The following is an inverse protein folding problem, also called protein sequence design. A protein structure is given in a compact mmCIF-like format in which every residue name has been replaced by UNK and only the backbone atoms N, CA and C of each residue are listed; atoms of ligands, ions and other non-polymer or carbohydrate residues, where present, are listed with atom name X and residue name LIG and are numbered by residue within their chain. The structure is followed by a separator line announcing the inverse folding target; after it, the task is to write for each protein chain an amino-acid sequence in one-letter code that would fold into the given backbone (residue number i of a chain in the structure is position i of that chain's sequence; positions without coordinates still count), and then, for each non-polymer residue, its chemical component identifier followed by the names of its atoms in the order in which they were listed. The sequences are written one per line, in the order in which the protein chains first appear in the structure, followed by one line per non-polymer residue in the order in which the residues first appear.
data_IF_301363860268
#
_entry.id   IF_301363860268
#
_cell.length_a   1.000
_cell.length_b   1.000
_cell.length_c   1.000
_cell.angle_alpha   90.00
_cell.angle_beta   90.00
_cell.angle_gamma   90.00
#
_symmetry.space_group_name_H-M   'P 1'
#
loop_
_entity.id
_entity.type
_entity.pdbx_description
1 polymer ?
#
# COMPACT_ATOMS: atom_id res chain seq x y z
N UNK A 1 42.38 -55.58 -33.88
CA UNK A 1 42.42 -54.35 -33.52
C UNK A 1 42.01 -52.80 -34.19
N UNK A 2 40.61 -52.57 -34.25
CA UNK A 2 40.12 -51.86 -34.67
C UNK A 2 38.55 -50.90 -34.79
N UNK A 3 37.74 -51.88 -33.65
CA UNK A 3 36.86 -51.87 -33.70
C UNK A 3 36.65 -50.81 -32.18
N UNK A 4 37.51 -50.00 -31.32
CA UNK A 4 37.23 -49.52 -30.42
C UNK A 4 37.84 -48.39 -30.32
N UNK A 5 38.63 -48.00 -31.45
CA UNK A 5 39.10 -46.50 -31.70
C UNK A 5 37.54 -45.93 -32.60
N UNK A 6 37.16 -46.41 -33.12
CA UNK A 6 35.50 -45.73 -33.91
C UNK A 6 34.33 -45.70 -32.76
N UNK A 7 34.25 -46.54 -31.65
CA UNK A 7 33.58 -46.21 -30.40
C UNK A 7 34.03 -44.95 -29.72
N UNK A 8 35.00 -44.69 -29.21
CA UNK A 8 35.67 -43.52 -28.66
C UNK A 8 35.57 -42.59 -29.59
N UNK A 9 35.58 -42.56 -30.79
CA UNK A 9 35.67 -41.00 -31.60
C UNK A 9 33.90 -41.20 -31.81
N UNK A 10 32.88 -41.73 -31.62
CA UNK A 10 31.33 -41.62 -31.01
C UNK A 10 31.20 -41.27 -30.27
N UNK A 11 31.60 -41.38 -29.57
CA UNK A 11 31.44 -41.46 -27.56
C UNK A 11 31.57 -39.48 -27.43
N UNK A 12 33.02 -39.27 -28.29
CA UNK A 12 33.32 -37.82 -28.11
C UNK A 12 32.70 -36.87 -28.70
N UNK A 13 32.43 -37.40 -30.23
CA UNK A 13 31.21 -36.40 -30.66
C UNK A 13 29.87 -36.41 -29.91
N UNK A 14 28.82 -37.41 -29.47
CA UNK A 14 27.86 -37.32 -27.99
C UNK A 14 28.15 -36.39 -27.35
N UNK A 15 29.08 -36.44 -26.80
CA UNK A 15 29.47 -35.74 -25.65
C UNK A 15 29.41 -34.10 -25.90
N UNK A 16 30.27 -33.94 -26.94
CA UNK A 16 30.74 -32.43 -27.76
C UNK A 16 28.92 -32.00 -28.16
N UNK A 17 28.05 -32.71 -29.08
CA UNK A 17 26.73 -32.59 -29.01
C UNK A 17 25.81 -32.11 -27.92
N UNK A 18 25.84 -32.62 -27.03
CA UNK A 18 25.08 -32.31 -25.77
C UNK A 18 25.64 -31.40 -25.06
N UNK A 19 27.02 -30.90 -24.79
CA UNK A 19 27.54 -30.10 -24.05
C UNK A 19 27.63 -28.86 -25.25
N UNK A 20 27.36 -28.62 -26.79
CA UNK A 20 26.39 -27.53 -27.13
C UNK A 20 25.62 -27.42 -27.24
N UNK A 21 24.31 -28.61 -26.94
CA UNK A 21 22.63 -28.07 -26.84
C UNK A 21 22.67 -27.74 -25.51
N UNK A 22 23.44 -28.29 -24.24
CA UNK A 22 23.22 -27.46 -23.04
C UNK A 22 23.71 -26.14 -23.00
N UNK A 23 24.66 -25.78 -23.66
CA UNK A 23 25.59 -24.42 -23.54
C UNK A 23 24.26 -22.99 -24.50
N UNK A 24 23.97 -23.93 -25.58
CA UNK A 24 23.00 -23.28 -25.54
C UNK A 24 21.44 -22.70 -25.05
N UNK A 25 21.05 -23.87 -24.63
CA UNK A 25 20.37 -24.02 -23.74
C UNK A 25 20.29 -22.94 -22.21
N UNK A 26 21.15 -22.94 -22.00
CA UNK A 26 21.78 -22.50 -20.84
C UNK A 26 21.84 -20.69 -21.25
N UNK A 27 22.35 -20.28 -21.95
CA UNK A 27 22.48 -18.97 -22.90
C UNK A 27 21.05 -18.55 -22.82
N UNK A 28 20.39 -19.28 -23.42
CA UNK A 28 18.50 -19.34 -23.85
C UNK A 28 18.17 -18.73 -22.38
N UNK A 29 18.16 -19.40 -21.62
CA UNK A 29 17.57 -19.03 -20.32
C UNK A 29 18.34 -17.68 -19.38
N UNK A 30 20.02 -17.66 -19.72
CA UNK A 30 20.76 -16.61 -19.09
C UNK A 30 19.88 -15.23 -19.96
N UNK A 31 19.64 -15.35 -21.77
CA UNK A 31 19.29 -14.16 -21.81
C UNK A 31 17.49 -13.31 -21.51
N UNK A 32 17.02 -14.70 -21.19
CA UNK A 32 15.54 -14.81 -21.10
C UNK A 32 15.08 -14.18 -19.29
N UNK A 33 16.46 -14.91 -18.48
CA UNK A 33 16.86 -14.18 -17.56
C UNK A 33 16.96 -12.97 -16.98
N UNK A 34 17.87 -12.33 -17.92
CA UNK A 34 17.91 -10.62 -18.18
C UNK A 34 17.37 -10.26 -18.45
N UNK A 35 16.83 -10.43 -19.57
CA UNK A 35 15.24 -9.61 -20.11
C UNK A 35 14.68 -9.38 -19.00
N UNK A 36 13.94 -10.81 -18.57
CA UNK A 36 12.81 -10.44 -17.44
C UNK A 36 13.22 -10.13 -16.31
N UNK A 37 14.59 -9.95 -15.79
CA UNK A 37 15.50 -8.76 -14.73
C UNK A 37 15.11 -7.56 -15.48
N UNK A 38 15.60 -6.86 -16.39
CA UNK A 38 15.44 -5.82 -17.18
C UNK A 38 14.16 -5.09 -17.47
N UNK A 39 12.99 -5.77 -17.22
CA UNK A 39 11.75 -5.18 -17.71
C UNK A 39 11.21 -4.68 -16.52
N UNK A 40 11.60 -5.61 -15.16
CA UNK A 40 11.24 -5.31 -13.70
C UNK A 40 11.67 -3.98 -13.41
N UNK A 41 13.21 -4.03 -13.50
CA UNK A 41 13.80 -2.26 -13.52
C UNK A 41 13.09 -0.96 -14.21
N UNK A 42 12.71 -1.76 -15.47
CA UNK A 42 12.03 -0.33 -15.97
C UNK A 42 10.50 0.38 -15.28
N UNK A 43 9.88 -0.44 -14.78
CA UNK A 43 8.73 -0.20 -14.25
C UNK A 43 8.75 0.75 -12.90
N UNK A 44 8.64 1.33 -12.71
CA UNK A 44 8.54 2.33 -11.56
C UNK A 44 7.90 1.20 -10.67
N UNK A 45 7.80 1.36 -9.03
CA UNK A 45 7.07 0.69 -8.01
C UNK A 45 5.71 0.70 -8.00
N UNK A 46 4.65 -0.14 -7.69
CA UNK A 46 3.09 -0.25 -8.08
C UNK A 46 2.96 -0.49 -7.06
N UNK A 47 1.52 -0.07 -6.53
CA UNK A 47 0.77 -0.26 -5.10
C UNK A 47 0.47 -1.84 -5.46
N UNK A 48 0.81 -2.72 -4.45
CA UNK A 48 0.01 -4.15 -4.66
C UNK A 48 -1.05 -4.10 -3.54
N UNK A 49 -1.15 -3.54 -2.29
CA UNK A 49 -1.62 -3.11 -1.54
C UNK A 49 -2.10 -1.75 -1.12
N UNK A 50 -3.01 -1.57 -0.73
CA UNK A 50 -3.71 0.06 0.15
C UNK A 50 -4.21 -0.69 1.71
N UNK A 51 -3.90 -0.14 2.60
CA UNK A 51 -4.44 0.06 4.17
C UNK A 51 -4.62 1.04 4.78
N UNK A 52 -6.09 1.39 5.00
CA UNK A 52 -6.95 2.77 5.53
C UNK A 52 -7.90 2.41 6.60
N UNK A 53 -7.93 2.58 7.88
CA UNK A 53 -8.52 2.29 8.67
C UNK A 53 -9.66 3.71 8.96
N UNK A 54 -11.24 4.21 8.39
CA UNK A 54 -11.47 5.24 7.88
C UNK A 54 -11.87 5.71 9.35
N UNK A 55 -12.59 4.46 9.93
CA UNK A 55 -13.42 5.02 11.32
C UNK A 55 -12.03 5.03 12.26
N UNK A 56 -10.90 4.38 12.26
CA UNK A 56 -9.84 4.50 12.92
C UNK A 56 -9.32 6.15 12.83
N UNK A 57 -9.14 6.37 11.74
CA UNK A 57 -9.25 8.07 10.61
C UNK A 57 -9.48 9.22 11.90
N UNK A 58 -11.04 9.16 11.70
CA UNK A 58 -11.59 9.84 12.58
C UNK A 58 -11.89 9.90 13.76
N UNK A 59 -11.44 8.91 14.85
CA UNK A 59 -11.71 8.83 16.07
C UNK A 59 -10.42 9.05 16.93
N UNK A 60 -9.23 8.87 15.73
CA UNK A 60 -7.68 8.68 16.76
C UNK A 60 -7.08 9.01 16.00
N UNK A 61 -5.87 10.18 16.62
CA UNK A 61 -4.52 10.76 16.34
C UNK A 61 -3.58 9.52 16.16
N UNK A 62 -2.77 9.29 15.31
CA UNK A 62 -1.77 8.69 14.65
C UNK A 62 -2.22 7.81 13.62
N UNK A 63 -3.84 7.55 12.77
CA UNK A 63 -4.03 6.88 12.26
C UNK A 63 -3.36 6.65 10.86
N UNK A 64 -3.15 5.48 10.26
CA UNK A 64 -2.28 5.27 9.12
C UNK A 64 -2.68 4.84 7.65
N UNK A 65 -2.58 5.51 6.75
CA UNK A 65 -2.30 5.08 5.60
C UNK A 65 -1.12 4.40 4.95
N UNK A 66 -1.71 3.08 4.46
CA UNK A 66 0.06 2.37 4.11
C UNK A 66 -0.47 1.92 2.46
N UNK A 67 0.68 2.19 1.79
CA UNK A 67 0.86 1.61 0.57
C UNK A 67 2.09 0.68 0.70
N UNK A 68 1.62 -0.64 -0.43
CA UNK A 68 2.46 -1.39 0.09
C UNK A 68 2.68 -1.82 -1.62
N UNK A 69 4.03 -2.08 -2.20
CA UNK A 69 4.30 -1.72 -3.49
C UNK A 69 5.14 -2.91 -3.85
N UNK A 70 5.27 -3.42 -4.73
CA UNK A 70 6.27 -4.69 -5.95
C UNK A 70 7.65 -4.53 -5.44
N UNK A 71 8.41 -3.57 -5.34
CA UNK A 71 9.49 -3.46 -5.06
C UNK A 71 10.11 -2.53 -4.11
N UNK A 72 10.70 -2.44 -3.20
CA UNK A 72 11.93 -1.94 -1.94
C UNK A 72 11.65 -0.24 -2.54
N UNK A 73 11.49 0.43 -1.67
CA UNK A 73 11.18 1.74 -1.94
C UNK A 73 12.61 2.58 -1.50
N UNK A 74 12.84 3.67 -2.63
CA UNK A 74 13.79 4.54 -1.86
C UNK A 74 13.24 5.58 -0.90
N UNK A 75 13.87 6.42 0.00
CA UNK A 75 13.20 7.11 1.16
C UNK A 75 12.26 7.83 0.20
N UNK A 76 10.90 8.01 1.18
CA UNK A 76 10.12 9.16 0.40
C UNK A 76 10.00 10.28 1.72
N UNK A 77 10.03 11.41 1.17
CA UNK A 77 9.98 12.42 2.06
C UNK A 77 8.62 13.23 1.87
N UNK A 78 8.35 13.90 2.57
CA UNK A 78 7.31 15.02 3.35
C UNK A 78 6.43 15.75 1.87
N UNK A 79 7.58 16.44 1.45
CA UNK A 79 7.29 17.17 0.16
C UNK A 79 6.71 16.40 -1.34
N UNK A 80 6.59 15.02 -1.31
CA UNK A 80 6.32 14.30 -2.02
C UNK A 80 4.94 13.84 -2.25
N UNK A 81 4.44 14.23 -0.52
CA UNK A 81 3.18 13.85 -0.42
C UNK A 81 2.26 14.71 -0.42
N UNK A 82 0.73 14.81 -0.83
CA UNK A 82 -0.32 15.98 -0.56
C UNK A 82 -1.19 15.07 -0.06
N UNK A 83 -1.84 15.76 0.89
CA UNK A 83 -3.62 15.20 1.41
C UNK A 83 -4.71 16.41 1.16
N UNK A 84 -5.31 16.05 0.66
CA UNK A 84 -6.63 16.83 0.31
C UNK A 84 -7.78 16.30 0.57
N UNK A 85 -8.44 16.92 1.59
CA UNK A 85 -8.32 17.78 2.37
C UNK A 85 -7.07 18.19 2.80
N UNK A 86 -6.77 19.15 2.61
CA UNK A 86 -5.10 19.35 4.06
C UNK A 86 -5.32 18.86 5.39
N UNK A 87 -3.91 17.91 5.55
CA UNK A 87 -4.52 17.72 7.11
C UNK A 87 -2.80 17.08 7.47
N UNK A 88 -2.80 17.45 8.81
CA UNK A 88 -0.93 17.50 9.04
C UNK A 88 -0.76 15.74 9.21
N UNK A 89 0.41 15.41 8.55
CA UNK A 89 0.97 14.23 8.60
C UNK A 89 2.76 14.02 9.13
N UNK A 90 2.76 12.96 8.63
CA UNK A 90 4.13 12.75 8.90
C UNK A 90 4.37 10.98 7.80
N UNK A 91 5.85 10.82 7.32
CA UNK A 91 5.66 10.15 6.22
C UNK A 91 6.56 8.72 7.19
N UNK A 92 6.84 7.32 6.77
CA UNK A 92 7.77 6.58 6.67
C UNK A 92 7.57 5.53 5.93
N UNK A 93 9.01 5.35 5.45
CA UNK A 93 9.38 4.54 4.54
C UNK A 93 10.10 3.27 5.12
N UNK A 94 9.37 2.17 4.81
CA UNK A 94 10.53 0.90 5.20
C UNK A 94 9.81 -0.50 4.38
N UNK A 95 11.31 -0.83 4.00
CA UNK A 95 11.60 -1.56 2.67
C UNK A 95 10.15 -1.54 1.18
N UNK A 96 9.13 -2.35 1.12
CA UNK A 96 8.28 -2.26 0.19
C UNK A 96 7.15 -1.03 0.11
N UNK A 97 6.92 -0.71 1.71
CA UNK A 97 5.84 0.08 2.45
C UNK A 97 6.31 1.64 2.27
N UNK A 98 5.20 2.33 2.35
CA UNK A 98 5.57 3.70 2.78
C UNK A 98 4.14 3.83 3.52
N UNK A 99 4.03 4.84 4.72
CA UNK A 99 2.97 5.10 5.45
C UNK A 99 2.47 6.64 5.63
N UNK A 100 1.43 7.04 5.28
CA UNK A 100 1.19 8.74 5.88
C UNK A 100 0.48 8.36 7.01
N UNK A 101 0.90 8.98 8.32
CA UNK A 101 0.75 8.98 9.42
C UNK A 101 -0.28 10.38 10.15
N UNK A 102 -1.56 10.05 10.04
CA UNK A 102 -1.79 11.47 10.38
C UNK A 102 -1.77 11.82 12.12
N UNK A 103 -0.98 12.98 11.78
CA UNK A 103 -0.96 13.45 12.92
C UNK A 103 -2.09 14.08 14.04
N UNK A 104 -3.44 14.43 13.81
CA UNK A 104 -4.76 14.75 14.38
C UNK A 104 -5.65 13.51 13.77
N UNK A 105 -7.14 13.09 14.03
CA UNK A 105 -8.34 12.99 13.81
C UNK A 105 -8.48 13.69 12.47
N UNK A 106 -9.16 12.71 11.27
CA UNK A 106 -9.29 13.61 10.19
C UNK A 106 -10.91 13.73 10.87
N UNK A 107 -11.38 14.97 9.76
CA UNK A 107 -12.78 15.44 9.59
C UNK A 107 -13.78 13.86 8.97
N UNK A 108 -15.03 14.14 9.90
CA UNK A 108 -15.99 12.79 9.53
C UNK A 108 -16.45 13.76 8.45
N UNK A 109 -17.16 12.71 7.81
CA UNK A 109 -18.17 12.56 6.19
C UNK A 109 -17.24 13.20 5.22
N UNK A 110 -15.72 13.20 4.96
CA UNK A 110 -15.14 13.55 4.08
C UNK A 110 -14.57 12.67 3.49
N UNK A 111 -14.19 13.25 2.08
CA UNK A 111 -13.50 12.77 0.88
C UNK A 111 -11.73 12.67 1.29
N UNK A 112 -11.37 12.53 1.57
CA UNK A 112 -9.67 12.17 1.33
C UNK A 112 -9.20 11.51 -0.22
N UNK A 113 -8.01 12.54 -0.63
CA UNK A 113 -6.92 11.71 -1.31
C UNK A 113 -5.54 12.38 -0.98
N UNK A 114 -5.07 11.21 -1.14
CA UNK A 114 -3.71 11.03 -0.25
C UNK A 114 -2.66 10.54 -1.37
N UNK A 115 -1.98 11.72 -2.06
CA UNK A 115 -1.26 11.10 -3.45
C UNK A 115 0.59 11.41 -3.22
N UNK A 116 1.15 10.22 -3.41
CA UNK A 116 2.51 10.11 -3.29
C UNK A 116 3.26 10.41 -4.53
N UNK A 117 4.05 11.49 -4.97
CA UNK A 117 4.43 12.08 -6.27
C UNK A 117 6.34 11.22 -6.32
N UNK A 118 6.48 11.26 -6.97
CA UNK A 118 8.25 10.94 -7.53
C UNK A 118 8.40 9.13 -6.41
N UNK A 119 7.76 8.22 -6.34
CA UNK A 119 7.99 7.19 -5.67
C UNK A 119 8.72 6.84 -6.73
N UNK A 120 10.01 6.05 -6.22
CA UNK A 120 11.26 5.31 -6.88
C UNK A 120 11.93 4.27 -6.10
N UNK A 121 12.22 3.35 -6.54
CA UNK A 121 12.57 1.61 -6.37
C UNK A 121 14.47 2.16 -5.99
N UNK A 122 14.69 1.23 -4.60
CA UNK A 122 15.96 1.70 -4.33
C UNK A 122 17.08 0.81 -5.34
N UNK A 123 16.16 -0.40 -6.05
CA UNK A 123 17.30 -0.29 -7.76
C UNK A 123 17.34 0.41 -8.53
N UNK A 124 16.98 1.41 -8.82
CA UNK A 124 16.76 2.48 -9.92
C UNK A 124 15.66 2.35 -10.84
N UNK A 125 15.60 3.12 -12.02
CA UNK A 125 14.46 2.67 -12.39
C UNK A 125 13.27 3.94 -12.53
N UNK A 126 11.84 4.08 -12.90
CA UNK A 126 11.05 4.98 -13.38
C UNK A 126 10.55 5.23 -12.11
N UNK A 127 10.31 6.48 -11.29
CA UNK A 127 9.55 6.64 -10.79
C UNK A 127 7.77 6.86 -10.76
N UNK A 128 7.36 6.49 -9.77
CA UNK A 128 5.26 6.64 -9.99
C UNK A 128 4.89 7.48 -9.49
N UNK A 129 3.85 7.46 -9.43
CA UNK A 129 2.55 8.60 -8.38
C UNK A 129 1.85 7.20 -7.88
N UNK A 130 1.72 7.42 -6.56
CA UNK A 130 1.22 6.11 -5.92
C UNK A 130 -0.24 7.73 -5.13
N UNK A 131 -1.35 6.94 -5.61
CA UNK A 131 -2.87 7.66 -5.07
C UNK A 131 -3.73 7.00 -5.05
N UNK A 132 -4.16 7.18 -3.19
CA UNK A 132 -5.53 6.52 -2.64
C UNK A 132 -6.88 7.59 -2.09
N UNK A 133 -7.71 7.62 -2.35
CA UNK A 133 -8.91 7.59 -2.45
C UNK A 133 -9.89 7.31 -0.98
N UNK A 134 -10.17 7.64 -0.03
CA UNK A 134 -10.90 7.16 0.65
C UNK A 134 -11.91 7.95 1.42
N UNK A 135 -12.95 7.85 1.85
CA UNK A 135 -14.01 8.45 2.75
C UNK A 135 -14.37 8.14 4.35
N UNK A 136 -13.94 9.08 5.10
CA UNK A 136 -14.29 9.04 6.18
C UNK A 136 -16.14 8.72 6.84
N UNK A 137 -16.54 8.07 7.59
CA UNK A 137 -17.95 8.00 8.41
C UNK A 137 -18.16 8.86 8.81
N UNK A 138 -19.36 9.84 8.53
CA UNK A 138 -20.27 10.46 9.29
C UNK A 138 -20.14 10.11 11.44
N UNK A 139 -19.82 10.27 11.58
CA UNK A 139 -19.88 10.52 13.56
C UNK A 139 -21.37 10.55 13.82
N UNK A 140 -21.56 10.07 15.25
CA UNK A 140 -22.45 10.32 15.87
C UNK A 140 -22.43 10.44 17.17
N UNK A 141 -22.73 11.64 17.68
CA UNK A 141 -22.72 12.25 19.04
C UNK A 141 -23.98 11.70 19.32
N UNK A 142 -23.51 11.41 20.92
CA UNK A 142 -24.96 11.23 22.00
C UNK A 142 -24.63 11.96 23.30
N UNK A 143 -25.74 12.92 23.58
CA UNK A 143 -25.77 13.94 24.37
C UNK A 143 -27.08 13.54 25.42
N UNK A 144 -26.46 13.24 26.75
CA UNK A 144 -27.44 13.17 27.81
C UNK A 144 -27.57 14.42 27.86
N UNK A 145 -29.41 14.81 28.14
CA UNK A 145 -30.37 15.88 28.58
C UNK A 145 -30.60 15.37 29.64
N UNK A 146 -30.40 16.45 31.47
CA UNK A 146 -30.67 16.27 32.91
C UNK A 146 -32.05 16.95 32.92
N UNK A 147 -32.73 16.56 33.17
CA UNK A 147 -34.11 17.63 33.44
C UNK A 147 -35.07 16.82 34.55
N UNK A 148 -36.05 18.14 34.88
CA UNK A 148 -37.35 17.38 35.66
C UNK A 148 -38.08 16.46 35.68
N UNK A 149 -38.41 16.34 34.10
CA UNK A 149 -39.34 15.29 33.61
C UNK A 149 -39.03 13.89 33.02
N UNK A 150 -37.34 13.89 33.94
CA UNK A 150 -36.39 12.71 33.48
C UNK A 150 -35.60 12.67 32.73
N UNK A 151 -34.48 12.03 32.12
CA UNK A 151 -33.22 11.89 31.50
C UNK A 151 -33.47 11.81 30.20
N UNK A 152 -33.34 11.91 29.31
CA UNK A 152 -33.08 11.72 27.71
C UNK A 152 -31.44 11.80 27.34
N UNK A 153 -31.44 10.67 26.39
CA UNK A 153 -30.55 10.56 25.24
C UNK A 153 -30.59 11.05 24.05
N UNK A 154 -29.72 11.92 23.07
CA UNK A 154 -30.30 12.18 22.17
C UNK A 154 -29.24 12.03 21.29
N UNK A 155 -29.26 11.20 20.10
CA UNK A 155 -28.71 10.99 19.12
C UNK A 155 -28.46 12.25 18.37
N UNK A 156 -26.84 12.86 17.58
CA UNK A 156 -26.94 13.94 16.62
C UNK A 156 -25.60 13.98 16.04
N UNK A 157 -25.25 15.04 14.85
CA UNK A 157 -24.13 14.82 14.37
C UNK A 157 -23.01 15.63 15.37
N UNK A 158 -21.95 15.75 14.83
CA UNK A 158 -20.96 16.73 15.45
C UNK A 158 -21.78 18.33 15.42
N UNK A 159 -22.44 18.61 13.99
CA UNK A 159 -22.81 20.01 14.11
C UNK A 159 -23.99 20.74 14.92
N UNK A 160 -24.27 19.67 15.39
CA UNK A 160 -25.74 19.53 16.24
C UNK A 160 -27.13 19.30 15.97
N UNK A 161 -26.89 19.17 14.33
CA UNK A 161 -28.09 19.27 13.83
C UNK A 161 -29.00 17.70 14.32
N UNK A 162 -30.05 17.91 13.49
CA UNK A 162 -30.81 16.96 13.74
C UNK A 162 -31.06 15.75 15.44
N UNK A 163 -31.13 16.92 16.63
CA UNK A 163 -30.78 15.88 17.32
C UNK A 163 -32.10 15.05 17.58
N UNK A 164 -32.25 13.85 17.74
CA UNK A 164 -33.31 12.60 17.60
C UNK A 164 -33.24 12.36 19.37
N UNK A 165 -34.38 12.52 19.56
CA UNK A 165 -34.43 11.07 21.46
C UNK A 165 -34.18 9.52 21.28
N UNK A 166 -33.05 9.14 21.31
CA UNK A 166 -32.79 7.59 21.18
C UNK A 166 -33.51 6.90 22.70
N UNK A 167 -33.31 7.64 23.50
CA UNK A 167 -33.54 6.61 24.83
C UNK A 167 -34.07 8.02 25.98
N UNK A 168 -34.71 7.39 27.04
CA UNK A 168 -35.66 8.36 27.86
C UNK A 168 -35.81 7.47 29.22
N UNK A 169 -35.30 7.91 30.51
CA UNK A 169 -35.68 7.38 31.62
C UNK A 169 -35.57 8.41 32.43
N UNK A 170 -36.74 7.51 33.76
CA UNK A 170 -36.38 8.81 34.96
C UNK A 170 -35.39 9.38 35.33
N UNK A 171 -34.42 8.45 35.49
CA UNK A 171 -32.54 8.43 35.88
C UNK A 171 -31.99 8.20 35.04
N UNK A 172 -30.68 8.56 34.99
CA UNK A 172 -29.67 7.62 33.69
C UNK A 172 -28.68 7.84 34.66
N UNK A 173 -28.26 6.66 35.20
CA UNK A 173 -26.42 6.80 36.16
C UNK A 173 -25.78 6.84 35.24
#
# INVERSE_FOLDING_TARGET
MSTESRRARRQRRRSRAFLGAFAIVALLLAVVGFAGAAVTTVQGPRATRVSVDPDAATRNAGARLIFTTTQSLAEVTPDQVTVSPAAAFTVDTSGRSVGVRFALPLWDDTEYTVTIRDVAGVGGGASTTLTETFATPKLETYILQRGGGGDTVFRTDLEGDAAVPVYTAPQIE
#
